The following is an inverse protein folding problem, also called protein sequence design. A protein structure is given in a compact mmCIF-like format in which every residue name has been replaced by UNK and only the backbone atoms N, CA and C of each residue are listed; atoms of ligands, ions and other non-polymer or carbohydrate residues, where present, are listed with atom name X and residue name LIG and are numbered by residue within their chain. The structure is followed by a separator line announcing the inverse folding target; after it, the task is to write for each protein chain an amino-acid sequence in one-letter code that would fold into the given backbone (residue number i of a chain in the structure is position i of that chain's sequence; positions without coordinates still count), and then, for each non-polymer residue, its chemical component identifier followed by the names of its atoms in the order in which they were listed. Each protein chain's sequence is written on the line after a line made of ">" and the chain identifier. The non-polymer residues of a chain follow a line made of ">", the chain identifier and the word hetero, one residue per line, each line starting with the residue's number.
data_IF_558363681810
#
_entry.id   IF_558363681810
#
_cell.length_a   1.000
_cell.length_b   1.000
_cell.length_c   1.000
_cell.angle_alpha   90.00
_cell.angle_beta   90.00
_cell.angle_gamma   90.00
#
_symmetry.space_group_name_H-M   'P 1'
#
loop_
_entity.id
_entity.type
_entity.pdbx_description
1 polymer ?
#
# COMPACT_ATOMS: atom_id res chain seq x y z
N UNK A 1 3.21 13.69 2.55
CA UNK A 1 3.73 12.17 2.60
C UNK A 1 4.31 12.20 3.86
N UNK A 2 4.28 10.70 4.79
CA UNK A 2 4.75 10.40 5.58
C UNK A 2 5.45 9.14 5.51
N UNK A 3 7.01 8.97 6.29
CA UNK A 3 7.63 7.86 5.29
C UNK A 3 6.83 6.49 5.65
N UNK A 4 6.16 6.56 6.72
CA UNK A 4 5.10 5.45 7.28
C UNK A 4 4.15 4.76 6.45
N UNK A 5 3.97 5.66 5.04
CA UNK A 5 2.65 5.77 4.53
C UNK A 5 3.63 4.76 3.24
N UNK A 6 4.66 5.08 2.95
CA UNK A 6 5.82 4.46 1.80
C UNK A 6 5.60 2.90 2.22
N UNK A 7 6.42 2.28 3.67
CA UNK A 7 6.71 1.47 4.42
C UNK A 7 5.27 0.54 4.43
N UNK A 8 3.92 1.10 4.27
CA UNK A 8 2.80 0.34 4.34
C UNK A 8 2.30 -0.30 2.65
N UNK A 9 2.75 0.99 1.41
CA UNK A 9 2.62 0.54 0.43
C UNK A 9 3.78 -0.17 0.11
N UNK A 10 4.96 -0.76 0.47
CA UNK A 10 5.73 -1.41 0.06
C UNK A 10 5.55 -2.53 0.28
N UNK A 11 5.13 -2.86 1.59
CA UNK A 11 4.30 -3.93 2.27
C UNK A 11 3.00 -4.52 1.49
N UNK A 12 2.07 -3.50 0.98
CA UNK A 12 1.09 -3.77 0.16
C UNK A 12 1.49 -4.57 -1.03
N UNK A 13 2.36 -4.22 -2.00
CA UNK A 13 3.27 -4.12 -3.18
C UNK A 13 3.60 -5.66 -3.19
N UNK A 14 4.57 -5.99 -1.93
CA UNK A 14 4.37 -7.14 -1.81
C UNK A 14 3.84 -8.41 -1.44
N UNK A 15 2.94 -7.95 -0.84
CA UNK A 15 1.95 -9.09 -0.36
C UNK A 15 0.97 -9.25 -1.14
N UNK A 16 0.57 -8.56 -2.30
CA UNK A 16 -0.68 -8.13 -2.95
C UNK A 16 -1.45 -8.44 -2.42
N UNK A 17 -1.84 -8.12 -0.72
CA UNK A 17 -3.10 -8.22 0.12
C UNK A 17 -2.71 -8.02 0.86
N UNK A 18 -3.84 -6.72 1.40
CA UNK A 18 -4.00 -5.79 2.49
C UNK A 18 -4.27 -6.42 3.85
N UNK A 19 -4.82 -7.53 3.75
CA UNK A 19 -4.69 -8.47 5.19
C UNK A 19 -3.59 -9.30 5.82
N UNK A 20 -2.88 -9.76 4.41
CA UNK A 20 -1.07 -10.33 5.00
C UNK A 20 -0.24 -9.20 5.08
N UNK A 21 -0.29 -8.01 4.60
CA UNK A 21 0.46 -6.76 4.64
C UNK A 21 -0.29 -6.57 6.32
N UNK A 22 -1.29 -5.78 6.50
CA UNK A 22 -1.72 -5.73 7.67
C UNK A 22 -1.04 -6.56 8.80
N UNK A 23 -0.74 -7.62 8.61
CA UNK A 23 -0.49 -8.76 9.48
C UNK A 23 1.31 -8.62 9.82
N UNK A 24 1.95 -8.29 8.92
CA UNK A 24 3.06 -8.16 8.23
C UNK A 24 3.92 -7.04 9.07
N UNK A 25 3.12 -5.93 9.08
CA UNK A 25 3.22 -4.36 9.83
C UNK A 25 2.52 -3.80 10.81
N UNK A 26 2.21 -5.93 11.81
CA UNK A 26 1.64 -5.24 12.58
C UNK A 26 0.25 -4.26 13.12
N UNK A 27 -0.38 -3.95 12.36
CA UNK A 27 -1.23 -2.76 11.88
C UNK A 27 -2.86 -3.36 11.87
N UNK A 28 -4.00 -2.91 11.97
CA UNK A 28 -5.17 -3.19 11.89
C UNK A 28 -5.46 -2.78 10.11
N UNK A 29 -5.63 -3.87 9.41
CA UNK A 29 -6.09 -3.72 7.99
C UNK A 29 -7.15 -2.25 7.63
N UNK A 30 -7.84 -2.09 8.34
CA UNK A 30 -8.87 -0.95 8.05
C UNK A 30 -7.28 0.38 8.15
N UNK A 31 -6.37 0.37 9.28
CA UNK A 31 -5.78 1.71 9.15
C UNK A 31 -4.51 2.03 8.19
N UNK A 32 -4.40 0.21 7.51
CA UNK A 32 -3.42 -0.23 6.40
C UNK A 32 -4.23 1.08 5.04
N UNK A 33 -5.39 0.41 4.95
CA UNK A 33 -5.93 0.71 3.86
C UNK A 33 -6.38 2.25 3.80
N UNK A 34 -6.27 3.21 5.24
CA UNK A 34 -6.73 4.20 5.26
C UNK A 34 -5.49 5.19 4.88
N UNK A 35 -4.46 4.75 5.42
CA UNK A 35 -3.20 4.92 5.42
C UNK A 35 -2.82 4.88 3.50
N UNK A 36 -2.88 4.21 3.04
CA UNK A 36 -2.76 3.79 1.34
C UNK A 36 -3.54 5.00 1.01
N UNK A 37 -4.58 4.90 0.82
CA UNK A 37 -5.77 5.83 0.55
C UNK A 37 -5.58 7.38 0.42
N UNK A 38 -5.20 8.02 2.15
CA UNK A 38 -3.87 9.25 1.96
C UNK A 38 -3.11 9.00 1.12
N UNK A 39 -2.31 8.26 1.14
CA UNK A 39 -0.92 8.37 0.22
C UNK A 39 -1.33 8.37 -1.35
N UNK A 40 -2.51 7.99 -1.55
CA UNK A 40 -3.18 8.02 -3.34
C UNK A 40 -3.60 9.21 -3.11
N UNK A 41 -4.04 9.70 -2.48
CA UNK A 41 -4.93 11.38 -2.53
C UNK A 41 -4.19 12.41 -2.11
N UNK A 42 -2.81 12.38 -1.61
CA UNK A 42 -1.87 13.06 -1.76
C UNK A 42 -0.68 12.97 -3.18
N UNK A 43 -0.89 11.67 -3.89
CA UNK A 43 0.02 11.66 -5.00
C UNK A 43 -0.85 11.50 -6.21
N UNK A 44 -0.72 12.94 -7.28
CA UNK A 44 -1.86 13.16 -8.38
C UNK A 44 -1.92 11.89 -9.35
N UNK A 45 -1.38 10.68 -9.35
CA UNK A 45 -1.30 9.82 -9.96
C UNK A 45 -1.83 8.71 -9.09
N UNK A 46 -3.16 8.09 -9.22
CA UNK A 46 -3.40 6.52 -8.93
C UNK A 46 -2.92 5.46 -9.89
N UNK A 47 -1.41 5.20 -8.84
CA UNK A 47 -1.12 4.09 -9.01
C UNK A 47 -2.20 2.78 -8.81
N UNK A 48 -2.88 2.49 -9.08
CA UNK A 48 -3.77 1.16 -8.20
C UNK A 48 -2.47 -0.31 -8.23
N UNK A 49 -2.46 -0.66 -6.92
CA UNK A 49 -1.42 -1.39 -6.66
C UNK A 49 -1.73 -2.59 -7.23
N UNK A 50 -1.81 -2.51 -8.19
CA UNK A 50 -1.84 -3.96 -9.50
C UNK A 50 -0.26 -4.16 -10.01
N UNK A 51 0.29 -5.14 -10.13
CA UNK A 51 1.89 -5.49 -9.75
C UNK A 51 1.96 -5.18 -12.04
N UNK A 52 2.82 -3.81 -12.18
CA UNK A 52 2.91 -3.82 -13.63
C UNK A 52 3.71 -5.29 -14.15
N UNK A 53 2.86 -5.68 -14.61
CA UNK A 53 2.77 -7.13 -15.41
C UNK A 53 4.30 -6.26 -15.88
N UNK A 54 5.25 -7.28 -15.54
CA UNK A 54 6.41 -7.46 -16.65
C UNK A 54 6.31 -8.33 -18.03
N UNK A 55 6.07 -7.32 -18.83
CA UNK A 55 5.93 -7.28 -20.27
C UNK A 55 7.42 -7.79 -20.57
N UNK A 56 7.92 -9.10 -20.13
CA UNK A 56 9.14 -9.64 -21.03
C UNK A 56 7.81 -10.48 -22.14
#
# INVERSE_FOLDING_TARGET
>A
MEPRQLEYFTAVADDMSFTRAAQRVHVVQSALSTSIKKLEDELPFSCSTGPASRSD
#
